data_IF_068212472772
#
_entry.id   IF_068212472772
#
_cell.length_a   1.000
_cell.length_b   1.000
_cell.length_c   1.000
_cell.angle_alpha   90.00
_cell.angle_beta   90.00
_cell.angle_gamma   90.00
#
_symmetry.space_group_name_H-M   'P 1'
#
loop_
_entity.id
_entity.type
_entity.pdbx_description
1 polymer ?
#
# COMPACT_ATOMS: atom_id res chain seq x y z
N UNK A 1 -2.61 5.48 5.21
CA UNK A 1 -0.85 4.66 4.39
C UNK A 1 -0.91 3.99 3.59
N UNK A 2 0.01 4.93 2.66
CA UNK A 2 0.26 3.32 1.18
C UNK A 2 1.58 2.87 1.48
N UNK A 3 1.66 1.68 0.98
CA UNK A 3 3.19 0.71 0.77
C UNK A 3 2.52 -0.06 -0.39
N UNK A 4 4.29 -0.76 -0.52
CA UNK A 4 3.85 -1.95 -1.94
C UNK A 4 4.92 -3.22 -1.13
N UNK A 5 4.14 -4.35 -1.22
CA UNK A 5 5.07 -5.68 -0.95
C UNK A 5 5.06 -6.22 -2.15
N UNK A 6 6.61 -6.65 -2.47
CA UNK A 6 6.65 -7.37 -3.47
C UNK A 6 6.67 -9.22 -2.87
N UNK A 7 6.09 -10.02 -3.48
CA UNK A 7 6.08 -11.44 -3.37
C UNK A 7 6.16 -12.68 -4.05
N UNK A 8 7.21 -13.68 -4.04
CA UNK A 8 7.11 -14.47 -4.13
C UNK A 8 5.75 -15.23 -5.39
N UNK A 9 6.11 -15.61 -6.60
CA UNK A 9 5.00 -16.07 -7.42
C UNK A 9 5.19 -18.27 -7.12
N UNK A 10 4.45 -18.99 -6.81
CA UNK A 10 4.29 -20.30 -7.17
C UNK A 10 4.65 -20.51 -8.94
N UNK A 11 4.53 -21.95 -9.00
CA UNK A 11 4.21 -22.13 -10.70
C UNK A 11 3.27 -22.01 -10.91
N UNK A 12 2.00 -22.05 -9.73
CA UNK A 12 0.32 -21.76 -10.76
C UNK A 12 0.43 -20.31 -11.28
N UNK A 13 0.98 -19.31 -11.02
CA UNK A 13 1.04 -17.53 -11.40
C UNK A 13 1.15 -17.95 -13.08
N UNK A 14 0.05 -17.16 -13.93
CA UNK A 14 -0.20 -17.29 -15.25
C UNK A 14 1.83 -16.16 -15.85
N UNK A 15 2.07 -16.47 -16.92
CA UNK A 15 3.08 -15.58 -17.07
C UNK A 15 2.86 -14.15 -17.25
N UNK A 16 1.73 -13.57 -17.75
CA UNK A 16 1.30 -12.02 -17.60
C UNK A 16 1.14 -11.66 -16.85
N UNK A 17 1.01 -12.55 -15.21
CA UNK A 17 0.95 -11.84 -13.61
C UNK A 17 2.14 -11.96 -13.41
N UNK A 18 3.17 -12.28 -13.75
CA UNK A 18 4.52 -11.89 -13.53
C UNK A 18 5.14 -11.25 -13.47
N UNK A 19 6.51 -10.07 -12.47
CA UNK A 19 6.86 -9.27 -13.04
C UNK A 19 8.31 -9.61 -11.55
N UNK A 20 9.64 -9.57 -12.47
CA UNK A 20 10.54 -9.32 -10.91
C UNK A 20 11.09 -7.87 -10.48
N UNK A 21 10.58 -7.64 -9.77
CA UNK A 21 11.15 -6.32 -8.65
C UNK A 21 12.58 -6.31 -8.23
N UNK A 22 13.63 -5.81 -9.14
CA UNK A 22 15.06 -5.56 -8.81
C UNK A 22 15.91 -5.51 -7.47
N UNK A 23 14.58 -3.99 -6.66
CA UNK A 23 15.19 -3.91 -5.44
C UNK A 23 14.74 -4.83 -4.55
N UNK A 24 14.27 -6.01 -4.57
CA UNK A 24 13.97 -6.92 -3.91
C UNK A 24 14.50 -8.27 -4.18
N UNK A 25 15.24 -8.66 -5.48
CA UNK A 25 15.46 -9.44 -5.86
C UNK A 25 14.25 -10.52 -5.81
N UNK A 26 13.11 -9.98 -6.27
CA UNK A 26 12.04 -10.94 -5.78
C UNK A 26 11.20 -11.54 -7.61
N UNK A 27 11.16 -12.34 -7.95
CA UNK A 27 10.20 -12.81 -9.20
C UNK A 27 8.77 -12.94 -8.77
N UNK A 28 7.43 -12.20 -9.19
CA UNK A 28 6.27 -12.70 -8.65
C UNK A 28 5.43 -11.39 -8.70
N UNK A 29 4.77 -10.80 -7.73
CA UNK A 29 3.91 -9.92 -7.78
C UNK A 29 4.05 -8.53 -7.20
N UNK A 30 3.64 -7.80 -7.01
CA UNK A 30 3.14 -6.50 -5.68
C UNK A 30 2.28 -6.64 -5.52
N UNK A 31 2.17 -6.31 -4.19
CA UNK A 31 0.52 -6.08 -3.06
C UNK A 31 1.18 -4.39 -2.87
N UNK A 32 -0.07 -3.56 -3.45
CA UNK A 32 -0.60 -2.61 -3.15
C UNK A 32 -1.68 -2.35 -2.16
N UNK A 33 -1.56 -1.85 -0.62
CA UNK A 33 -2.46 -1.71 0.22
C UNK A 33 -2.36 0.22 0.49
N UNK A 34 -3.36 0.39 0.71
CA UNK A 34 -4.12 1.69 1.68
C UNK A 34 -4.67 1.62 2.79
N UNK A 35 -4.19 1.84 3.80
CA UNK A 35 -4.80 1.53 5.15
C UNK A 35 -5.02 2.83 5.43
N UNK A 36 -6.25 2.16 6.91
CA UNK A 36 -6.59 3.07 7.56
C UNK A 36 -5.84 3.33 9.00
N UNK A 37 -6.53 4.45 10.09
CA UNK A 37 -5.33 4.64 11.00
C UNK A 37 -5.55 3.23 12.15
N UNK A 38 -6.07 2.28 11.93
CA UNK A 38 -6.47 0.69 11.87
C UNK A 38 -6.04 -0.03 11.34
N UNK A 39 -5.15 0.05 10.36
CA UNK A 39 -4.82 -1.28 9.87
C UNK A 39 -5.45 -2.03 8.87
N UNK A 40 -6.51 -1.18 8.26
CA UNK A 40 -7.64 -2.17 7.69
C UNK A 40 -7.92 -1.43 6.16
N UNK A 41 -7.68 -2.60 5.04
CA UNK A 41 -7.35 -1.89 3.84
C UNK A 41 -8.52 -0.78 3.22
N UNK A 42 -8.41 0.40 3.02
CA UNK A 42 -8.96 1.32 2.25
C UNK A 42 -9.14 0.88 0.59
N UNK A 43 -7.83 0.59 -0.07
CA UNK A 43 -8.04 0.17 -1.27
C UNK A 43 -6.66 -0.76 -1.64
N UNK A 44 -6.72 -1.61 -1.97
CA UNK A 44 -5.89 -3.05 -2.26
C UNK A 44 -5.68 -3.07 -4.42
N UNK A 45 -4.71 -3.18 -4.59
CA UNK A 45 -4.47 -3.58 -6.07
C UNK A 45 -3.21 -4.33 -5.65
N UNK A 46 -3.10 -5.70 -6.77
CA UNK A 46 -2.11 -6.43 -7.06
C UNK A 46 -1.35 -6.21 -8.62
N UNK A 47 -0.34 -6.10 -8.90
CA UNK A 47 0.51 -5.53 -9.55
C UNK A 47 1.53 -6.63 -9.64
N UNK A 48 2.06 -6.77 -11.62
CA UNK A 48 3.45 -7.18 -11.63
C UNK A 48 4.89 -6.98 -10.98
N UNK A 49 5.01 -7.51 -10.19
CA UNK A 49 6.41 -7.32 -9.76
C UNK A 49 7.20 -6.25 -9.88
N UNK A 50 7.03 -5.89 -11.18
CA UNK A 50 8.20 -5.11 -12.12
C UNK A 50 7.48 -3.15 -12.29
N UNK A 51 6.33 -3.44 -11.63
CA UNK A 51 5.62 -2.40 -11.60
C UNK A 51 6.10 -1.16 -10.73
N UNK A 52 6.15 -0.16 -11.06
CA UNK A 52 7.09 0.88 -9.80
C UNK A 52 6.03 1.13 -8.41
N UNK A 53 6.32 1.24 -6.91
CA UNK A 53 5.64 2.00 -6.46
C UNK A 53 4.42 2.81 -6.58
N UNK A 54 5.56 4.43 -7.04
CA UNK A 54 4.14 5.24 -7.67
C UNK A 54 3.41 4.90 -8.47
N UNK A 55 3.68 3.83 -9.70
CA UNK A 55 2.53 3.54 -10.90
C UNK A 55 1.70 2.50 -10.14
N UNK A 56 1.94 1.86 -9.15
CA UNK A 56 1.07 0.90 -8.06
C UNK A 56 0.20 1.52 -7.42
N UNK A 57 0.58 2.84 -6.50
CA UNK A 57 -0.33 3.84 -6.01
C UNK A 57 -1.24 4.77 -7.18
N UNK A 58 -0.54 5.18 -8.36
CA UNK A 58 -1.37 6.10 -9.07
C UNK A 58 -2.74 4.96 -10.14
N UNK A 59 -2.04 3.81 -10.28
CA UNK A 59 -3.49 2.79 -10.35
C UNK A 59 -4.33 2.63 -9.75
N UNK A 60 -3.63 2.25 -8.34
CA UNK A 60 -4.92 1.97 -7.36
C UNK A 60 -5.93 2.89 -7.45
N UNK A 61 -5.13 4.28 -7.19
CA UNK A 61 -5.77 5.41 -7.03
C UNK A 61 -7.00 5.86 -8.44
N UNK A 62 -6.67 5.67 -9.11
CA UNK A 62 -7.21 5.80 -10.63
C UNK A 62 -8.77 5.12 -10.53
N UNK A 63 -8.42 3.71 -10.39
CA UNK A 63 -9.29 2.60 -10.70
C UNK A 63 -10.32 2.86 -9.08
N UNK A 64 -10.09 3.84 -8.18
CA UNK A 64 -11.26 4.11 -7.39
C UNK A 64 -11.50 5.68 -7.49
N UNK A 65 -11.29 6.37 -8.65
CA UNK A 65 -11.79 7.85 -8.63
C UNK A 65 -12.88 7.94 -8.58
N UNK A 66 -13.85 7.42 -9.00
CA UNK A 66 -15.40 7.63 -8.22
C UNK A 66 -15.81 7.41 -7.12
N UNK A 67 -14.84 7.39 -5.98
CA UNK A 67 -14.88 7.62 -4.53
C UNK A 67 -14.52 8.89 -4.63
N UNK A 68 -13.51 9.39 -4.90
CA UNK A 68 -13.04 10.54 -4.73
C UNK A 68 -13.66 11.67 -5.59
N UNK A 69 -15.00 11.40 -6.49
CA UNK A 69 -15.73 12.17 -7.31
C UNK A 69 -16.97 12.60 -6.12
N UNK A 70 -17.51 11.29 -5.62
CA UNK A 70 -18.24 10.69 -4.79
C UNK A 70 -18.62 11.73 -3.29
N UNK A 71 -16.98 11.75 -3.01
CA UNK A 71 -16.70 12.62 -1.62
C UNK A 71 -17.12 13.99 -1.61
N UNK A 72 -17.75 14.54 -0.55
CA UNK A 72 -18.14 15.70 -0.49
C UNK A 72 -17.07 16.81 -0.04
N UNK A 73 -16.59 17.89 -0.73
CA UNK A 73 -15.75 19.21 -0.64
C UNK A 73 -16.02 19.66 0.79
N UNK A 74 -16.46 19.49 1.59
CA UNK A 74 -16.74 20.26 3.06
C UNK A 74 -16.47 18.90 3.69
N UNK A 75 -15.67 18.32 3.29
CA UNK A 75 -15.00 17.01 4.35
C UNK A 75 -13.34 17.43 4.47
N UNK A 76 -12.50 17.18 5.41
CA UNK A 76 -11.34 17.35 5.85
C UNK A 76 -10.64 16.44 4.65
N UNK A 77 -9.26 16.83 4.26
CA UNK A 77 -8.75 15.81 3.22
C UNK A 77 -8.13 14.37 3.32
N UNK A 78 -8.33 13.54 2.79
CA UNK A 78 -7.55 11.97 2.92
C UNK A 78 -5.95 12.70 2.86
N UNK A 79 -5.68 12.39 3.69
CA UNK A 79 -3.93 12.51 3.97
C UNK A 79 -3.45 10.52 3.95
N UNK A 80 -2.43 10.91 2.31
CA UNK A 80 -1.98 9.20 2.27
C UNK A 80 -0.38 9.53 2.61
N UNK A 81 -0.15 8.79 3.74
CA UNK A 81 1.44 9.02 3.90
C UNK A 81 2.17 8.00 3.45
N UNK A 82 3.10 8.16 2.55
CA UNK A 82 3.80 7.50 2.01
C UNK A 82 5.53 7.54 2.41
N UNK A 83 5.89 6.82 1.92
CA UNK A 83 7.65 6.87 2.26
C UNK A 83 8.08 7.08 1.18
N UNK A 84 9.86 7.84 1.31
CA UNK A 84 10.57 8.65 0.74
C UNK A 84 11.09 7.88 -0.93
N UNK A 85 10.35 6.64 -1.08
CA UNK A 85 10.40 5.93 -2.15
C UNK A 85 9.29 6.78 -2.96
N UNK A 86 8.48 7.01 -2.42
CA UNK A 86 7.42 8.09 -3.12
C UNK A 86 7.69 9.07 -3.77
N UNK A 87 7.35 9.78 -5.16
CA UNK A 87 7.69 10.92 -5.76
C UNK A 87 6.35 11.55 -5.73
N UNK A 88 6.57 12.36 -5.15
CA UNK A 88 4.73 13.32 -4.74
C UNK A 88 4.12 13.86 -5.95
N UNK A 89 5.27 14.83 -6.48
CA UNK A 89 5.09 15.55 -7.50
C UNK A 89 4.43 15.18 -8.78
N UNK A 90 5.60 13.46 -9.17
CA UNK A 90 4.72 12.47 -10.74
C UNK A 90 3.86 12.44 -10.24
N UNK A 91 3.16 12.00 -8.86
CA UNK A 91 2.26 11.24 -8.64
C UNK A 91 1.07 12.22 -8.38
N UNK A 92 1.35 14.18 -8.18
CA UNK A 92 0.58 14.63 -8.28
C UNK A 92 -0.22 15.06 -9.37
N UNK A 93 0.89 15.40 -10.18
CA UNK A 93 0.61 15.55 -11.90
C UNK A 93 0.20 14.80 -12.70
N UNK A 94 -0.25 13.63 -12.51
CA UNK A 94 -0.25 12.57 -13.08
C UNK A 94 -1.81 12.55 -12.67
N UNK A 95 -1.91 12.28 -11.23
CA UNK A 95 -3.63 12.25 -10.98
C UNK A 95 -4.37 13.70 -11.02
N UNK A 96 -3.78 15.02 -11.19
CA UNK A 96 -4.48 15.93 -11.59
C UNK A 96 -4.91 16.03 -12.92
N UNK A 97 -3.96 15.29 -13.99
CA UNK A 97 -4.76 14.68 -15.47
C UNK A 97 -5.62 14.14 -15.58
N UNK A 98 -5.74 13.60 -14.64
CA UNK A 98 -6.93 12.36 -14.50
C UNK A 98 -7.98 13.11 -13.97
N UNK A 99 -7.97 13.51 -12.85
CA UNK A 99 -8.88 14.34 -12.14
C UNK A 99 -8.68 15.46 -11.53
N UNK A 100 -8.44 16.85 -12.22
CA UNK A 100 -8.26 18.21 -12.08
C UNK A 100 -8.47 18.77 -10.59
N UNK A 101 -9.81 17.92 -9.24
CA UNK A 101 -10.08 18.60 -8.42
C UNK A 101 -9.83 17.18 -7.37
N UNK A 102 -8.58 16.63 -7.35
CA UNK A 102 -8.36 14.75 -6.73
C UNK A 102 -7.61 16.40 -5.40
N UNK A 103 -6.39 16.90 -5.59
CA UNK A 103 -5.92 17.43 -5.02
C UNK A 103 -6.92 18.69 -4.15
N UNK A 104 -7.99 18.73 -4.30
CA UNK A 104 -9.08 19.47 -2.69
C UNK A 104 -9.49 18.10 -2.35
N UNK A 105 -9.09 16.83 -2.24
CA UNK A 105 -9.51 15.95 -1.59
C UNK A 105 -8.73 15.22 -1.13
N UNK A 106 -7.60 15.08 -1.68
CA UNK A 106 -6.73 14.23 -1.00
C UNK A 106 -4.79 15.21 -0.82
N UNK A 107 -4.42 14.60 0.27
CA UNK A 107 -2.79 15.36 0.47
C UNK A 107 -2.10 14.40 0.20
N UNK A 108 -0.92 14.24 0.11
CA UNK A 108 0.26 13.33 0.18
C UNK A 108 1.40 13.92 1.33
N UNK A 109 2.00 13.28 2.37
CA UNK A 109 2.66 13.28 3.44
C UNK A 109 4.19 12.46 3.68
N UNK A 110 5.36 12.41 3.15
CA UNK A 110 6.12 11.70 3.12
C UNK A 110 6.65 11.19 4.31
N UNK A 111 6.51 10.23 4.97
CA UNK A 111 7.15 9.72 6.41
C UNK A 111 8.43 10.75 6.62
N UNK A 112 8.65 11.22 8.01
CA UNK A 112 9.54 12.07 7.89
C UNK A 112 10.85 10.55 8.27
N UNK A 113 12.63 10.91 7.38
CA UNK A 113 13.18 10.12 7.31
C UNK A 113 14.39 10.83 8.14
N UNK A 114 14.63 10.96 9.37
CA UNK A 114 15.49 11.51 10.53
C UNK A 114 16.89 11.48 9.39
N UNK A 115 17.61 12.22 9.29
CA UNK A 115 18.82 11.98 8.61
C UNK A 115 19.90 11.70 9.97
N UNK A 116 21.32 11.32 9.48
CA UNK A 116 22.34 10.80 10.64
C UNK A 116 22.81 11.95 11.51
N UNK A 117 22.54 13.23 10.88
CA UNK A 117 23.29 14.88 11.87
C UNK A 117 21.94 14.56 12.93
N UNK A 118 20.49 14.80 12.33
CA UNK A 118 19.41 14.65 13.23
C UNK A 118 19.43 13.85 14.47
N UNK A 119 19.73 12.45 13.84
CA UNK A 119 20.15 11.34 14.92
C UNK A 119 21.41 11.14 15.99
N UNK A 120 21.95 11.83 15.28
CA UNK A 120 23.02 12.28 16.64
C UNK A 120 22.89 13.16 17.60
N UNK A 121 22.12 14.57 16.98
CA UNK A 121 21.72 15.68 17.32
C UNK A 121 20.69 15.05 18.46
N UNK A 122 20.12 14.08 18.64
CA UNK A 122 18.88 13.69 19.44
C UNK A 122 19.77 12.48 20.16
N UNK A 123 20.73 12.67 20.09
CA UNK A 123 21.54 11.22 21.05
C UNK A 123 21.35 9.95 20.53
N UNK A 124 20.34 9.40 19.60
CA UNK A 124 19.56 8.33 19.08
C UNK A 124 20.37 7.69 17.71
N UNK A 125 21.05 6.27 18.37
CA UNK A 125 21.81 5.43 17.46
C UNK A 125 20.99 4.56 16.42
N UNK A 126 21.05 3.88 15.39
CA UNK A 126 20.44 3.12 14.89
C UNK A 126 19.39 3.42 14.24
N UNK A 127 18.16 2.88 14.58
CA UNK A 127 16.90 2.37 13.77
C UNK A 127 15.79 2.92 14.44
N UNK A 128 15.01 4.45 14.22
CA UNK A 128 13.92 5.20 14.69
C UNK A 128 12.58 4.92 14.35
N UNK A 129 11.92 4.24 15.23
CA UNK A 129 10.65 4.31 14.80
C UNK A 129 9.95 5.20 14.80
N UNK A 130 9.42 5.33 13.46
CA UNK A 130 8.49 6.94 12.87
C UNK A 130 7.16 6.25 13.48
N UNK A 131 6.58 6.19 14.13
CA UNK A 131 4.80 6.31 14.96
C UNK A 131 4.18 5.56 13.30
N UNK A 132 3.80 6.45 12.79
CA UNK A 132 3.35 6.50 11.69
C UNK A 132 2.94 5.00 11.03
N UNK A 133 4.63 5.22 10.74
CA UNK A 133 4.76 3.76 9.34
C UNK A 133 4.19 2.51 9.98
N UNK A 134 4.29 2.34 11.56
CA UNK A 134 4.47 0.96 11.90
C UNK A 134 2.82 0.39 11.78
N UNK A 135 2.03 1.00 11.37
CA UNK A 135 0.50 0.90 11.00
C UNK A 135 0.15 0.01 9.61
N UNK A 136 0.74 0.08 8.43
CA UNK A 136 0.90 -0.52 7.23
C UNK A 136 1.96 -1.65 7.50
N UNK A 137 2.98 -1.30 8.25
CA UNK A 137 3.95 -2.50 8.27
C UNK A 137 3.29 -3.47 9.06
N UNK A 138 2.48 -3.46 10.19
CA UNK A 138 1.57 -4.42 11.14
C UNK A 138 0.46 -5.37 9.83
N UNK A 139 -0.08 -4.36 9.01
CA UNK A 139 -1.02 -4.74 8.09
C UNK A 139 -0.31 -5.61 6.82
N UNK A 140 1.00 -5.54 6.62
CA UNK A 140 1.54 -6.43 6.53
C UNK A 140 1.81 -7.75 6.63
N UNK A 141 2.51 -7.06 8.08
CA UNK A 141 2.43 -8.83 8.83
C UNK A 141 1.18 -9.91 9.58
N UNK A 142 0.22 -8.87 9.12
CA UNK A 142 -1.32 -9.93 9.19
C UNK A 142 -1.52 -10.95 8.32
N UNK A 143 -0.64 -10.04 6.76
CA UNK A 143 -1.09 -10.71 5.46
C UNK A 143 -0.01 -11.99 5.77
N UNK A 144 0.69 -11.87 6.07
CA UNK A 144 2.45 -12.82 6.79
C UNK A 144 1.91 -13.82 7.12
N UNK A 145 1.02 -13.42 8.66
CA UNK A 145 0.88 -14.83 9.17
C UNK A 145 -0.49 -15.66 8.47
N UNK A 146 -1.22 -15.18 7.30
CA UNK A 146 -2.17 -15.83 6.34
C UNK A 146 -1.25 -16.73 5.90
N UNK A 147 -1.08 -17.94 5.73
CA UNK A 147 -0.44 -18.80 4.90
C UNK A 147 -0.95 -19.03 3.37
N UNK A 148 -2.24 -18.45 2.91
CA UNK A 148 -2.46 -18.56 1.93
C UNK A 148 -1.86 -17.72 0.65
N UNK A 149 -1.03 -16.57 1.77
CA UNK A 149 -0.46 -14.87 1.35
C UNK A 149 1.02 -15.13 1.71
N UNK A 150 1.71 -16.26 1.99
CA UNK A 150 3.18 -15.90 2.27
C UNK A 150 3.58 -16.38 0.55
N UNK A 151 3.40 -16.88 0.12
CA UNK A 151 3.52 -16.30 -1.82
C UNK A 151 2.19 -16.41 -2.18
N UNK A 152 2.50 -15.94 -3.45
CA UNK A 152 1.54 -15.76 -4.36
C UNK A 152 1.11 -17.17 -4.78
N UNK A 153 0.15 -17.63 -4.49
CA UNK A 153 -0.46 -19.22 -5.19
C UNK A 153 -1.69 -19.05 -6.83
N UNK A 154 -1.99 -17.78 -7.07
CA UNK A 154 -3.47 -17.32 -7.45
C UNK A 154 -2.51 -17.33 -8.99
N UNK A 155 -3.25 -17.47 -9.42
CA UNK A 155 -3.36 -17.57 -11.22
C UNK A 155 -3.29 -16.64 -12.03
N UNK A 156 -4.30 -15.48 -11.49
CA UNK A 156 -4.23 -13.90 -11.89
C UNK A 156 -4.37 -12.91 -10.87
N UNK A 157 -4.11 -11.67 -11.16
CA UNK A 157 -3.87 -10.36 -10.19
C UNK A 157 -5.11 -10.39 -9.57
N UNK A 158 -6.28 -10.73 -10.24
CA UNK A 158 -7.61 -10.72 -9.31
C UNK A 158 -7.99 -11.50 -8.57
N UNK A 159 -7.70 -13.17 -8.49
CA UNK A 159 -7.66 -13.56 -7.45
C UNK A 159 -6.90 -13.18 -6.37
N UNK A 160 -5.37 -13.28 -6.54
CA UNK A 160 -5.07 -12.51 -5.87
C UNK A 160 -5.09 -11.65 -4.86
N UNK A 161 -5.29 -10.89 -5.96
CA UNK A 161 -6.52 -9.58 -4.96
C UNK A 161 -7.43 -9.80 -3.89
N UNK A 162 -8.04 -11.03 -4.41
CA UNK A 162 -9.34 -11.21 -3.73
C UNK A 162 -8.69 -12.00 -2.63
N UNK A 163 -7.77 -12.94 -2.40
CA UNK A 163 -7.78 -13.58 -1.28
C UNK A 163 -6.86 -12.51 0.11
N UNK A 164 -5.88 -11.76 -0.75
CA UNK A 164 -5.92 -10.18 0.28
C UNK A 164 -7.31 -9.62 0.66
N UNK A 165 -8.11 -9.35 0.03
CA UNK A 165 -8.98 -8.87 0.69
C UNK A 165 -10.02 -9.62 1.61
N UNK A 166 -10.26 -11.28 1.70
CA UNK A 166 -10.43 -12.32 2.20
C UNK A 166 -9.70 -12.04 3.07
N UNK A 167 -8.69 -11.95 3.17
CA UNK A 167 -7.47 -12.34 4.44
C UNK A 167 -8.25 -11.14 6.10
N UNK A 168 -8.10 -9.57 4.82
CA UNK A 168 -8.22 -8.50 6.09
C UNK A 168 -10.38 -9.22 6.96
N UNK A 169 -11.20 -9.32 5.67
CA UNK A 169 -12.43 -9.94 6.15
C UNK A 169 -12.35 -11.17 7.24
N UNK A 170 -11.57 -11.52 6.93
CA UNK A 170 -11.54 -12.68 8.15
C UNK A 170 -11.07 -12.04 9.42
N UNK A 171 -9.56 -11.31 9.08
CA UNK A 171 -8.97 -10.51 10.26
C UNK A 171 -10.44 -9.79 11.02
N UNK A 172 -11.08 -8.83 10.74
CA UNK A 172 -12.22 -7.96 10.61
C UNK A 172 -13.47 -8.44 11.81
N UNK A 173 -13.85 -10.05 10.92
CA UNK A 173 -14.25 -10.65 11.33
C UNK A 173 -14.32 -11.67 12.77
N UNK A 174 -12.97 -12.01 12.85
CA UNK A 174 -12.60 -12.41 14.13
C UNK A 174 -12.29 -11.21 15.33
N UNK A 175 -12.59 -10.29 15.02
CA UNK A 175 -11.92 -8.84 15.49
C UNK A 175 -13.59 -8.76 16.52
N UNK A 176 -14.31 -8.44 15.62
CA UNK A 176 -15.71 -8.35 16.08
C UNK A 176 -16.45 -9.32 16.78
N UNK A 177 -16.20 -10.67 16.20
CA UNK A 177 -16.71 -11.64 17.69
C UNK A 177 -15.73 -12.26 18.22
N UNK A 178 -14.60 -11.37 18.96
CA UNK A 178 -13.93 -11.87 19.91
C UNK A 178 -14.06 -10.80 20.84
N UNK A 179 -14.91 -9.65 20.80
CA UNK A 179 -15.56 -8.23 21.48
C UNK A 179 -17.16 -8.43 21.50
N UNK A 180 -17.85 -9.84 21.02
CA UNK A 180 -19.00 -9.73 21.54
C UNK A 180 -19.07 -10.94 22.49
#
# INVERSE_FOLDING_TARGET
MADSQAVKNTCNARVESKGFCFYKATNGIKRHLAVDTLGFPFFTLCTPANVSDDMGLLMMLTLNIEYFKAKPVNIPKITFLLDNGYHVDTLTQKLGAIYPAIMRKIRFELSPKPSKAEKAAQGKTGFVPVATRWVIERSNAWMERCKSLTKNFERTLVNAKAQMDLCFVRLMLKRLAANS
#
